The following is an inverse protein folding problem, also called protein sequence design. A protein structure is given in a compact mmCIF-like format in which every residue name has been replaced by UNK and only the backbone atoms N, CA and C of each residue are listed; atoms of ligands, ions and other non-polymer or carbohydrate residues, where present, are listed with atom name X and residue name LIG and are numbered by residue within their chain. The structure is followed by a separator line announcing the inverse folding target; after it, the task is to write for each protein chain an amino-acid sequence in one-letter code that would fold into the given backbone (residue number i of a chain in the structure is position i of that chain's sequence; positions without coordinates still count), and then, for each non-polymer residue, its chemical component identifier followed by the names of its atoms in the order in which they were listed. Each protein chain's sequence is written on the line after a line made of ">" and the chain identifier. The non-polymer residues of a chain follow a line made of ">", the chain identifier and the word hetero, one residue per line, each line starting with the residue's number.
data_IF_490945075043
#
_entry.id   IF_490945075043
#
_cell.length_a   1.000
_cell.length_b   1.000
_cell.length_c   1.000
_cell.angle_alpha   90.00
_cell.angle_beta   90.00
_cell.angle_gamma   90.00
#
_symmetry.space_group_name_H-M   'P 1'
#
loop_
_entity.id
_entity.type
_entity.pdbx_description
1 polymer ?
#
# COMPACT_ATOMS: atom_id res chain seq x y z
N UNK A 1 -1.24 6.37 -6.51
CA UNK A 1 -2.52 8.08 -6.78
C UNK A 1 -1.87 9.34 -6.26
N UNK A 2 -2.62 10.12 -6.81
CA UNK A 2 -3.06 11.48 -5.96
C UNK A 2 -3.81 11.46 -4.77
N UNK A 3 -3.73 12.53 -3.55
CA UNK A 3 -4.26 13.03 -2.34
C UNK A 3 -5.93 12.68 -2.98
N UNK A 4 -5.87 14.09 -4.13
CA UNK A 4 -7.30 13.79 -4.21
C UNK A 4 -8.09 12.82 -5.34
N UNK A 5 -7.18 12.04 -5.98
CA UNK A 5 -7.82 11.18 -6.50
C UNK A 5 -8.59 9.84 -5.17
N UNK A 6 -7.72 9.47 -4.28
CA UNK A 6 -8.28 8.63 -3.45
C UNK A 6 -8.93 9.50 -2.58
N UNK A 7 -9.02 10.44 -2.18
CA UNK A 7 -10.20 10.78 -1.94
C UNK A 7 -11.74 10.87 -2.69
N UNK A 8 -11.67 10.87 -3.57
CA UNK A 8 -12.51 10.83 -4.59
C UNK A 8 -12.95 9.81 -4.52
N UNK A 9 -12.12 8.75 -4.48
CA UNK A 9 -12.59 7.17 -4.01
C UNK A 9 -12.97 6.88 -2.85
N UNK A 10 -12.56 7.55 -1.86
CA UNK A 10 -13.13 6.92 -0.48
C UNK A 10 -14.55 7.59 -0.72
N UNK A 11 -14.35 8.92 -0.76
CA UNK A 11 -16.03 9.68 -1.02
C UNK A 11 -17.20 8.93 -1.45
N UNK A 12 -16.96 8.72 -2.70
CA UNK A 12 -17.71 7.81 -3.88
C UNK A 12 -18.25 6.34 -3.25
N UNK A 13 -17.62 5.56 -2.86
CA UNK A 13 -17.07 4.11 -1.98
C UNK A 13 -18.21 4.20 -0.58
N UNK A 14 -18.25 5.64 -0.05
CA UNK A 14 -18.93 5.64 1.13
C UNK A 14 -20.26 6.62 0.95
N UNK A 15 -20.69 6.72 -0.39
CA UNK A 15 -22.15 6.86 -1.11
C UNK A 15 -22.07 8.99 -0.97
N UNK A 16 -20.96 9.90 -0.88
CA UNK A 16 -20.71 11.09 -0.45
C UNK A 16 -20.82 11.60 -1.54
N UNK A 17 -22.11 12.55 -2.01
CA UNK A 17 -21.67 13.86 -2.56
C UNK A 17 -20.64 14.75 -2.19
N UNK A 18 -19.93 15.55 -3.12
CA UNK A 18 -19.36 16.40 -2.48
C UNK A 18 -20.13 17.53 -1.25
N UNK A 19 -21.58 17.98 -1.73
CA UNK A 19 -22.05 18.50 -0.13
C UNK A 19 -21.85 17.98 0.52
N UNK A 20 -22.50 16.45 0.65
CA UNK A 20 -22.92 15.66 2.18
C UNK A 20 -21.57 15.50 2.92
N UNK A 21 -20.63 15.40 2.00
CA UNK A 21 -18.51 15.22 3.04
C UNK A 21 -18.76 16.83 3.41
N UNK A 22 -19.18 18.01 2.59
CA UNK A 22 -18.87 18.68 2.87
C UNK A 22 -19.43 19.36 4.50
N UNK A 23 -20.84 18.74 4.94
CA UNK A 23 -21.73 18.75 5.73
C UNK A 23 -21.14 17.93 6.76
N UNK A 24 -20.52 16.49 6.78
CA UNK A 24 -20.04 16.30 7.55
C UNK A 24 -18.61 16.20 8.13
N UNK A 25 -18.07 17.25 7.33
CA UNK A 25 -16.52 17.35 7.85
C UNK A 25 -16.14 18.93 8.00
N UNK A 26 -17.42 19.71 7.34
CA UNK A 26 -17.25 21.05 8.14
C UNK A 26 -16.36 21.90 6.87
N UNK A 27 -15.98 20.98 5.26
CA UNK A 27 -15.23 21.51 5.06
C UNK A 27 -15.99 22.55 3.91
N UNK A 28 -15.60 23.27 2.83
CA UNK A 28 -16.47 23.56 2.03
C UNK A 28 -16.45 22.61 0.46
N UNK A 29 -17.40 22.69 0.08
CA UNK A 29 -17.88 21.46 -1.21
C UNK A 29 -17.23 22.15 -1.97
N UNK A 30 -16.65 23.49 -2.53
CA UNK A 30 -15.79 23.69 -3.38
C UNK A 30 -13.90 23.71 -3.44
N UNK A 31 -13.47 23.84 -2.08
CA UNK A 31 -12.43 23.16 -1.71
C UNK A 31 -12.36 21.73 -2.21
N UNK A 32 -13.31 20.83 -1.43
CA UNK A 32 -13.10 19.31 -1.68
C UNK A 32 -13.23 19.58 -3.06
N UNK A 33 -13.79 19.67 -4.35
CA UNK A 33 -13.99 19.90 -5.60
C UNK A 33 -12.58 19.84 -6.07
N UNK A 34 -11.86 21.24 -5.48
CA UNK A 34 -10.69 21.53 -6.08
C UNK A 34 -9.69 20.69 -5.78
N UNK A 35 -9.36 20.03 -4.37
CA UNK A 35 -8.45 19.27 -3.89
C UNK A 35 -8.83 17.83 -5.01
N UNK A 36 -9.94 17.55 -4.81
CA UNK A 36 -10.17 15.90 -6.04
C UNK A 36 -9.38 16.49 -7.68
N UNK A 37 -9.92 17.20 -8.24
CA UNK A 37 -9.52 17.74 -9.53
C UNK A 37 -7.75 18.12 -9.18
N UNK A 38 -7.16 17.90 -8.42
CA UNK A 38 -5.48 18.01 -8.18
C UNK A 38 -5.28 19.93 -8.09
N UNK A 39 -6.47 21.06 -8.07
CA UNK A 39 -6.25 22.33 -8.04
C UNK A 39 -5.69 22.99 -6.98
N UNK A 40 -5.84 21.85 -5.78
CA UNK A 40 -5.44 22.72 -4.42
C UNK A 40 -5.02 21.40 -3.96
N UNK A 41 -3.93 21.58 -2.71
CA UNK A 41 -3.67 21.07 -2.04
C UNK A 41 -4.40 21.20 -0.74
N UNK A 42 -4.21 19.60 0.03
CA UNK A 42 -5.08 19.64 0.85
C UNK A 42 -4.66 20.50 2.15
N UNK A 43 -5.71 21.44 3.29
CA UNK A 43 -4.97 21.86 4.73
C UNK A 43 -4.98 20.64 5.47
N UNK A 44 -4.57 21.43 6.59
CA UNK A 44 -4.58 20.46 7.64
C UNK A 44 -5.81 20.37 8.47
N UNK A 45 -6.54 21.08 7.90
CA UNK A 45 -8.09 21.68 9.07
C UNK A 45 -8.65 20.64 8.08
N UNK A 46 -8.38 19.99 6.51
CA UNK A 46 -9.31 19.36 5.75
C UNK A 46 -8.64 18.10 6.16
N UNK A 47 -7.51 17.68 6.37
CA UNK A 47 -7.32 16.18 6.72
C UNK A 47 -7.78 15.63 8.20
N UNK A 48 -7.81 17.09 9.10
CA UNK A 48 -8.54 16.19 10.16
C UNK A 48 -10.15 16.10 10.20
N UNK A 49 -10.37 16.96 9.44
CA UNK A 49 -12.18 16.77 9.03
C UNK A 49 -12.30 15.43 8.92
N UNK A 50 -11.60 15.46 7.41
CA UNK A 50 -11.56 14.23 7.09
C UNK A 50 -11.62 13.02 7.90
N UNK A 51 -10.80 12.99 8.36
CA UNK A 51 -10.18 11.61 9.94
C UNK A 51 -11.42 11.27 10.47
N UNK A 52 -12.06 12.17 11.06
CA UNK A 52 -13.49 12.23 11.65
C UNK A 52 -14.60 11.52 10.40
N UNK A 53 -14.80 12.02 9.61
CA UNK A 53 -16.06 11.48 8.74
C UNK A 53 -15.37 9.93 8.18
N UNK A 54 -14.22 9.53 8.05
CA UNK A 54 -13.54 8.59 7.32
C UNK A 54 -12.80 8.02 8.07
N UNK A 55 -12.80 7.66 9.86
CA UNK A 55 -11.85 6.81 10.44
C UNK A 55 -10.94 5.72 9.90
N UNK A 56 -12.03 4.63 9.25
CA UNK A 56 -11.30 3.44 8.63
C UNK A 56 -9.81 3.86 7.16
N UNK A 57 -10.48 5.02 7.18
CA UNK A 57 -9.33 4.84 5.50
C UNK A 57 -7.91 6.42 6.38
N UNK A 58 -8.06 6.53 7.58
CA UNK A 58 -7.15 7.27 8.68
C UNK A 58 -5.87 6.86 7.67
N UNK A 59 -5.32 5.90 7.69
CA UNK A 59 -3.65 4.86 7.30
C UNK A 59 -3.37 5.73 6.02
N UNK A 60 -4.65 5.32 5.03
CA UNK A 60 -4.51 5.49 3.79
C UNK A 60 -4.47 6.87 3.25
N UNK A 61 -5.38 7.61 4.14
CA UNK A 61 -5.40 9.31 3.80
C UNK A 61 -3.93 10.12 4.50
N UNK A 62 -3.78 9.80 5.72
CA UNK A 62 -2.28 10.01 5.93
C UNK A 62 -0.88 9.55 4.82
N UNK A 63 -0.96 8.48 4.52
CA UNK A 63 0.16 8.10 3.07
C UNK A 63 0.14 8.92 2.13
N UNK A 64 -1.21 9.26 1.65
CA UNK A 64 -0.86 9.84 0.21
C UNK A 64 -0.98 11.51 0.86
N UNK A 65 -1.59 11.65 1.62
CA UNK A 65 -1.23 13.41 2.33
C UNK A 65 0.35 14.06 2.33
N UNK A 66 1.16 12.34 3.06
CA UNK A 66 2.34 12.45 3.09
C UNK A 66 2.61 12.69 2.13
N UNK A 67 2.79 11.68 1.26
CA UNK A 67 2.89 11.43 -0.23
C UNK A 67 3.11 12.99 -1.38
N UNK A 68 2.17 13.88 -0.88
CA UNK A 68 1.91 15.20 -1.84
C UNK A 68 3.01 15.74 -0.83
N UNK A 69 3.01 16.27 0.10
CA UNK A 69 3.65 17.32 0.82
C UNK A 69 5.45 16.84 1.26
N UNK A 70 6.07 15.66 1.16
CA UNK A 70 7.35 15.06 1.39
C UNK A 70 7.87 14.78 0.58
N UNK A 71 9.75 15.71 0.33
CA UNK A 71 10.50 15.03 -0.39
C UNK A 71 10.44 13.26 -0.42
N UNK A 72 10.36 12.89 -1.37
CA UNK A 72 11.24 11.56 -1.77
C UNK A 72 12.40 10.91 -0.91
N UNK A 73 13.42 11.99 -0.66
CA UNK A 73 14.44 11.48 0.12
C UNK A 73 13.91 11.25 1.81
N UNK A 74 12.41 11.82 2.20
CA UNK A 74 11.97 11.68 3.64
C UNK A 74 10.82 10.49 3.69
N UNK A 75 10.10 10.85 2.43
CA UNK A 75 9.11 9.30 2.34
C UNK A 75 9.79 8.28 2.47
N UNK A 76 11.06 7.93 1.96
CA UNK A 76 12.14 6.75 1.79
C UNK A 76 12.42 6.14 3.45
N UNK A 77 12.69 7.53 4.15
CA UNK A 77 12.76 7.35 5.30
C UNK A 77 11.91 6.35 6.41
N UNK A 78 10.79 7.27 5.80
CA UNK A 78 8.81 7.03 6.49
C UNK A 78 8.60 5.83 6.35
N UNK A 79 8.94 4.72 5.13
CA UNK A 79 8.54 3.82 4.82
C UNK A 79 7.03 3.53 4.89
N UNK A 80 6.41 3.97 3.80
CA UNK A 80 4.71 4.01 3.66
C UNK A 80 4.48 2.76 2.77
N UNK A 81 5.15 2.03 2.18
CA UNK A 81 5.17 0.23 1.43
C UNK A 81 4.75 -0.73 2.08
N UNK A 82 4.46 -1.86 1.33
CA UNK A 82 3.86 -3.36 2.22
C UNK A 82 5.67 -4.02 2.46
N UNK A 83 5.55 -4.57 3.26
CA UNK A 83 6.83 -5.56 3.92
C UNK A 83 7.97 -5.05 3.69
N UNK A 84 8.34 -4.56 4.73
CA UNK A 84 9.72 -3.99 5.22
C UNK A 84 11.31 -4.95 4.89
N UNK A 85 12.05 -4.45 4.70
CA UNK A 85 13.23 -5.31 4.67
C UNK A 85 13.48 -5.67 6.06
N UNK A 86 13.45 -5.31 6.85
CA UNK A 86 13.58 -5.27 8.33
C UNK A 86 12.59 -6.41 8.90
N UNK A 87 11.45 -6.82 8.08
CA UNK A 87 10.45 -7.23 8.42
C UNK A 87 11.12 -8.82 7.47
N UNK A 88 11.38 -8.85 6.42
CA UNK A 88 11.71 -9.98 5.82
C UNK A 88 13.31 -10.42 6.12
N UNK A 89 13.96 -9.74 6.96
CA UNK A 89 15.11 -10.14 7.40
C UNK A 89 14.66 -11.08 8.50
N UNK A 90 13.70 -10.44 9.69
CA UNK A 90 13.25 -10.91 10.84
C UNK A 90 12.84 -12.77 10.13
N UNK A 91 11.80 -12.51 9.63
CA UNK A 91 11.00 -13.67 8.76
C UNK A 91 12.67 -14.67 7.89
N UNK A 92 13.34 -14.09 7.60
CA UNK A 92 14.42 -15.10 7.15
C UNK A 92 15.55 -15.68 8.29
N UNK A 93 15.78 -14.94 9.54
CA UNK A 93 15.96 -15.17 10.67
C UNK A 93 15.61 -16.25 10.93
N UNK A 94 14.12 -16.24 10.88
CA UNK A 94 13.69 -17.50 11.80
C UNK A 94 13.65 -18.49 11.09
N UNK A 95 13.28 -18.67 9.48
CA UNK A 95 14.10 -19.59 8.80
C UNK A 95 15.52 -20.13 9.02
N UNK A 96 16.35 -19.83 9.28
CA UNK A 96 18.03 -19.85 9.41
C UNK A 96 18.05 -21.13 10.59
N UNK A 97 17.00 -20.79 11.72
CA UNK A 97 16.62 -21.53 12.99
C UNK A 97 16.12 -22.83 12.17
N UNK A 98 15.37 -23.25 11.45
CA UNK A 98 15.23 -25.06 10.58
C UNK A 98 16.53 -25.67 10.62
N UNK A 99 16.11 -26.56 9.87
CA UNK A 99 17.20 -27.86 9.41
C UNK A 99 16.86 -27.26 7.80
N UNK A 100 18.11 -27.76 7.52
CA UNK A 100 18.13 -28.11 5.69
C UNK A 100 16.83 -28.41 5.22
N UNK A 101 16.20 -29.29 5.80
CA UNK A 101 15.31 -30.02 5.04
C UNK A 101 13.93 -29.01 4.89
N UNK A 102 13.70 -28.75 6.39
CA UNK A 102 12.68 -27.64 6.64
C UNK A 102 12.66 -26.34 6.28
N UNK A 103 14.14 -25.72 5.57
CA UNK A 103 14.16 -24.60 4.94
C UNK A 103 14.23 -24.74 3.62
N UNK A 104 14.08 -25.99 2.98
CA UNK A 104 13.98 -26.03 1.86
C UNK A 104 12.48 -26.06 1.23
N UNK A 105 11.70 -26.52 2.50
CA UNK A 105 9.91 -26.96 2.72
C UNK A 105 9.24 -25.55 2.18
N UNK A 106 10.03 -24.91 3.32
CA UNK A 106 9.22 -23.55 3.56
C UNK A 106 9.40 -22.57 2.21
N UNK A 107 10.64 -22.60 1.80
CA UNK A 107 10.77 -22.03 0.55
C UNK A 107 10.33 -22.10 -0.39
N UNK A 108 10.24 -23.68 -0.24
CA UNK A 108 9.01 -24.08 -1.56
C UNK A 108 7.88 -23.58 -1.97
N UNK A 109 6.87 -23.81 -0.59
CA UNK A 109 5.85 -23.28 0.32
C UNK A 109 5.53 -21.65 -0.77
N UNK A 110 6.45 -20.82 -0.12
CA UNK A 110 6.53 -19.57 -0.42
C UNK A 110 6.30 -19.36 -1.79
N UNK A 111 7.00 -19.70 -2.91
CA UNK A 111 7.51 -20.23 -4.14
C UNK A 111 6.00 -20.70 -4.92
N UNK A 112 5.63 -21.83 -4.28
CA UNK A 112 4.13 -22.40 -4.98
C UNK A 112 3.30 -21.69 -4.99
N UNK A 113 3.39 -20.65 -3.52
CA UNK A 113 2.08 -19.76 -3.53
C UNK A 113 2.52 -18.22 -4.82
N UNK A 114 3.43 -17.98 -4.27
CA UNK A 114 3.81 -17.14 -5.58
C UNK A 114 3.44 -16.99 -6.91
N UNK A 115 3.92 -18.35 -7.56
CA UNK A 115 3.74 -19.12 -8.00
C UNK A 115 2.29 -19.12 -8.82
N UNK A 116 1.43 -19.68 -8.21
CA UNK A 116 -0.33 -19.64 -8.03
C UNK A 116 -1.12 -18.27 -8.32
N UNK A 117 -0.53 -17.47 -7.56
CA UNK A 117 -0.79 -16.09 -7.24
C UNK A 117 -0.49 -15.12 -8.62
N UNK A 118 0.63 -15.67 -9.80
CA UNK A 118 0.93 -14.99 -10.67
C UNK A 118 0.27 -15.48 -12.04
N UNK A 119 -0.09 -16.56 -11.65
CA UNK A 119 -0.71 -17.50 -12.47
C UNK A 119 -2.16 -16.97 -12.75
N UNK A 120 -3.09 -17.28 -11.37
CA UNK A 120 -4.48 -16.24 -11.41
C UNK A 120 -4.56 -15.20 -11.83
N UNK A 121 -3.72 -13.94 -11.26
CA UNK A 121 -3.49 -12.57 -11.53
C UNK A 121 -3.06 -12.52 -13.28
N UNK A 122 -2.66 -13.32 -13.85
CA UNK A 122 -2.23 -13.02 -15.67
C UNK A 122 -0.64 -12.41 -15.92
N UNK A 123 0.36 -12.64 -14.64
CA UNK A 123 1.60 -11.95 -14.94
C UNK A 123 2.47 -12.91 -14.57
N UNK A 124 2.36 -14.40 -14.52
CA UNK A 124 3.26 -15.37 -14.69
C UNK A 124 4.48 -15.30 -15.85
N UNK A 125 4.23 -14.85 -16.60
CA UNK A 125 5.16 -14.60 -17.89
C UNK A 125 6.50 -13.63 -17.35
N UNK A 126 5.96 -12.55 -16.55
CA UNK A 126 6.98 -11.47 -15.84
C UNK A 126 7.60 -12.09 -14.57
N UNK A 127 7.88 -13.02 -14.05
CA UNK A 127 7.90 -13.55 -12.90
C UNK A 127 8.40 -15.15 -12.78
N UNK A 128 8.44 -15.66 -14.58
CA UNK A 128 8.36 -17.01 -14.20
C UNK A 128 10.09 -17.09 -14.09
N UNK A 129 11.06 -16.70 -14.98
CA UNK A 129 12.70 -16.98 -14.64
C UNK A 129 12.71 -16.47 -13.16
N UNK A 130 12.14 -15.18 -12.60
CA UNK A 130 13.16 -15.50 -10.95
C UNK A 130 12.30 -16.18 -10.33
N UNK A 131 10.75 -16.66 -10.38
CA UNK A 131 10.74 -18.00 -9.90
C UNK A 131 11.36 -19.73 -10.16
N UNK A 132 12.13 -19.22 -11.46
CA UNK A 132 12.81 -20.58 -11.95
C UNK A 132 14.18 -20.86 -10.98
N UNK A 133 14.80 -19.17 -11.15
CA UNK A 133 16.15 -19.02 -10.71
C UNK A 133 16.28 -19.15 -9.15
N UNK A 134 14.95 -18.71 -8.27
CA UNK A 134 14.64 -18.72 -6.69
C UNK A 134 14.74 -20.72 -6.45
N UNK A 135 13.91 -21.43 -7.61
CA UNK A 135 13.65 -23.09 -7.37
C UNK A 135 15.05 -23.71 -7.52
N UNK A 136 15.82 -23.39 -8.28
CA UNK A 136 17.27 -23.70 -8.49
C UNK A 136 18.55 -23.45 -7.26
N UNK A 137 18.40 -22.19 -6.97
CA UNK A 137 19.03 -21.87 -5.40
C UNK A 137 18.49 -22.63 -4.37
N UNK A 138 17.48 -23.00 -4.21
CA UNK A 138 16.73 -23.98 -3.30
C UNK A 138 17.67 -25.34 -3.43
N UNK A 139 17.27 -25.78 -4.17
CA UNK A 139 17.82 -27.54 -4.59
C UNK A 139 19.46 -27.64 -4.29
N UNK A 140 20.44 -26.31 -4.16
CA UNK A 140 21.27 -25.82 -3.48
C UNK A 140 21.93 -25.96 -2.61
N UNK A 141 20.73 -25.41 -1.59
CA UNK A 141 21.05 -25.01 -0.14
C UNK A 141 21.24 -26.59 0.54
#
# INVERSE_FOLDING_TARGET
>A
MSFGQTLKEIRTANGDSLRGLAEKSGIFFTFIDKVEKGKSVPSETMIEGLFKVYPLYKKRLSIEYCKAKLPNSILRELNFDDITEDFLDSILGLVKTLDTNEQKNILNLIIEKIEYMSFKNGHYDEVKEMISEAKDKIKEL
#
